data_IF_234049306290
#
_entry.id   IF_234049306290
#
_cell.length_a   1.000
_cell.length_b   1.000
_cell.length_c   1.000
_cell.angle_alpha   90.00
_cell.angle_beta   90.00
_cell.angle_gamma   90.00
#
_symmetry.space_group_name_H-M   'P 1'
#
loop_
_entity.id
_entity.type
_entity.pdbx_description
1 polymer ?
#
# COMPACT_ATOMS: atom_id res chain seq x y z
N UNK A 1 -68.50 -8.63 -5.67
CA UNK A 1 -67.71 -9.78 -6.44
C UNK A 1 -66.49 -9.22 -7.73
N UNK A 2 -65.91 -8.26 -6.76
CA UNK A 2 -64.75 -7.32 -7.69
C UNK A 2 -63.47 -7.42 -7.12
N UNK A 3 -63.60 -8.26 -6.02
CA UNK A 3 -62.29 -8.03 -5.16
C UNK A 3 -61.24 -9.05 -5.06
N UNK A 4 -61.81 -10.37 -6.22
CA UNK A 4 -60.67 -11.11 -6.50
C UNK A 4 -60.00 -10.94 -7.55
N UNK A 5 -60.05 -10.09 -8.50
CA UNK A 5 -59.71 -9.79 -9.56
C UNK A 5 -58.11 -9.42 -9.72
N UNK A 6 -57.96 -8.30 -8.57
CA UNK A 6 -57.01 -7.62 -8.25
C UNK A 6 -55.64 -8.05 -7.66
N UNK A 7 -56.37 -9.05 -6.44
CA UNK A 7 -54.94 -9.71 -6.05
C UNK A 7 -54.24 -10.52 -6.34
N UNK A 8 -54.47 -11.44 -7.69
CA UNK A 8 -53.38 -12.22 -8.91
C UNK A 8 -52.08 -11.21 -9.28
N UNK A 9 -52.89 -10.11 -9.20
CA UNK A 9 -51.48 -9.18 -10.62
C UNK A 9 -50.29 -8.62 -9.38
N UNK A 10 -50.95 -8.31 -8.28
CA UNK A 10 -50.44 -8.06 -6.88
C UNK A 10 -49.67 -9.09 -6.84
N UNK A 11 -49.88 -10.58 -6.41
CA UNK A 11 -48.91 -11.52 -6.06
C UNK A 11 -47.66 -11.81 -6.80
N UNK A 12 -48.22 -11.64 -8.36
CA UNK A 12 -47.33 -11.85 -9.61
C UNK A 12 -46.36 -10.93 -9.89
N UNK A 13 -46.68 -9.79 -9.28
CA UNK A 13 -45.47 -8.25 -9.02
C UNK A 13 -44.72 -8.27 -7.72
N UNK A 14 -44.99 -8.88 -7.04
CA UNK A 14 -44.44 -9.71 -5.45
C UNK A 14 -43.39 -10.51 -5.70
N UNK A 15 -43.73 -11.14 -6.77
CA UNK A 15 -42.96 -12.77 -7.34
C UNK A 15 -41.67 -12.20 -7.77
N UNK A 16 -42.48 -11.01 -8.88
CA UNK A 16 -41.50 -10.36 -9.90
C UNK A 16 -40.69 -9.82 -8.51
N UNK A 17 -40.71 -9.06 -8.06
CA UNK A 17 -39.93 -7.81 -7.01
C UNK A 17 -39.13 -8.85 -6.45
N UNK A 18 -39.32 -10.07 -5.72
CA UNK A 18 -38.68 -10.99 -4.58
C UNK A 18 -37.60 -11.60 -5.60
N UNK A 19 -37.87 -11.99 -7.25
CA UNK A 19 -36.72 -12.64 -7.59
C UNK A 19 -36.10 -11.52 -8.24
N UNK A 20 -36.29 -10.37 -8.43
CA UNK A 20 -35.54 -9.46 -8.51
C UNK A 20 -34.09 -9.07 -7.22
N UNK A 21 -34.70 -9.26 -6.26
CA UNK A 21 -34.10 -8.91 -4.91
C UNK A 21 -32.95 -10.11 -4.41
N UNK A 22 -33.68 -11.59 -5.23
CA UNK A 22 -32.82 -12.30 -5.00
C UNK A 22 -31.50 -12.62 -6.46
N UNK A 23 -31.84 -12.23 -7.50
CA UNK A 23 -31.05 -11.89 -8.22
C UNK A 23 -29.47 -10.80 -8.44
N UNK A 24 -29.59 -9.97 -6.91
CA UNK A 24 -28.78 -8.70 -6.63
C UNK A 24 -27.64 -9.63 -5.24
N UNK A 25 -27.31 -10.65 -5.03
CA UNK A 25 -26.06 -11.14 -3.92
C UNK A 25 -25.39 -11.86 -4.41
N UNK A 26 -25.02 -12.21 -5.72
CA UNK A 26 -23.41 -13.16 -5.58
C UNK A 26 -22.08 -12.09 -5.88
N UNK A 27 -22.01 -11.47 -5.07
CA UNK A 27 -20.37 -11.05 -5.54
C UNK A 27 -19.69 -11.61 -6.26
N UNK A 28 -19.39 -12.03 -7.38
CA UNK A 28 -18.69 -12.47 -8.48
C UNK A 28 -17.56 -12.01 -8.16
N UNK A 29 -16.34 -12.57 -7.76
CA UNK A 29 -15.11 -11.44 -8.09
C UNK A 29 -15.23 -11.65 -9.38
N UNK A 30 -14.95 -10.00 -10.55
CA UNK A 30 -14.78 -9.77 -11.63
C UNK A 30 -13.83 -10.54 -12.17
N UNK A 31 -14.53 -11.32 -13.09
CA UNK A 31 -12.94 -12.07 -14.03
C UNK A 31 -12.31 -11.23 -14.50
N UNK A 32 -11.04 -11.86 -14.67
CA UNK A 32 -9.87 -10.83 -14.90
C UNK A 32 -10.00 -10.93 -16.58
N UNK A 33 -9.52 -9.67 -16.93
CA UNK A 33 -9.58 -9.75 -18.31
C UNK A 33 -8.90 -9.92 -19.53
N UNK A 34 -7.30 -10.12 -18.50
CA UNK A 34 -6.44 -9.71 -19.40
C UNK A 34 -5.24 -11.29 -18.80
N UNK A 35 -4.81 -11.99 -19.71
CA UNK A 35 -3.66 -12.54 -20.02
C UNK A 35 -2.62 -12.66 -19.91
N UNK A 36 -1.71 -12.81 -18.81
CA UNK A 36 -0.38 -12.76 -19.36
C UNK A 36 0.22 -14.40 -19.95
N UNK A 37 0.86 -14.48 -20.79
CA UNK A 37 1.40 -15.55 -20.87
C UNK A 37 3.10 -15.81 -21.13
N UNK A 38 3.60 -15.97 -20.71
CA UNK A 38 5.21 -16.31 -20.08
C UNK A 38 6.07 -17.41 -20.40
N UNK A 39 7.31 -17.61 -20.82
CA UNK A 39 8.05 -18.38 -20.76
C UNK A 39 9.29 -18.19 -19.77
N UNK A 40 9.87 -16.90 -19.44
CA UNK A 40 10.37 -16.96 -17.92
C UNK A 40 10.35 -16.17 -17.16
N UNK A 41 10.69 -15.69 -15.91
CA UNK A 41 10.22 -14.60 -15.49
C UNK A 41 11.60 -13.06 -15.99
N UNK A 42 12.62 -13.40 -16.02
CA UNK A 42 13.70 -12.94 -16.73
C UNK A 42 14.46 -13.59 -17.46
N UNK A 43 15.04 -12.53 -18.31
CA UNK A 43 16.16 -12.88 -19.50
C UNK A 43 17.37 -13.59 -18.43
N UNK A 44 17.78 -14.65 -19.48
CA UNK A 44 19.60 -15.69 -18.08
C UNK A 44 20.48 -14.20 -18.23
N UNK A 45 21.08 -13.76 -16.66
CA UNK A 45 21.97 -12.89 -16.99
C UNK A 45 21.86 -11.43 -16.51
N UNK A 46 20.09 -11.37 -17.06
CA UNK A 46 19.64 -9.84 -16.53
C UNK A 46 19.25 -10.24 -14.54
N UNK A 47 19.18 -8.65 -14.19
CA UNK A 47 18.28 -8.61 -13.03
C UNK A 47 17.26 -8.07 -12.83
N UNK A 48 16.96 -7.45 -14.25
CA UNK A 48 15.45 -7.37 -14.30
C UNK A 48 13.97 -7.88 -14.44
N UNK A 49 13.16 -7.62 -13.58
CA UNK A 49 12.18 -9.18 -13.48
C UNK A 49 11.28 -8.89 -14.30
N UNK A 50 10.88 -9.22 -16.00
CA UNK A 50 10.35 -8.48 -16.84
C UNK A 50 9.10 -8.84 -16.52
N UNK A 51 8.40 -10.24 -16.40
CA UNK A 51 7.40 -10.56 -15.49
C UNK A 51 6.69 -9.62 -14.51
N UNK A 52 7.74 -9.22 -13.76
CA UNK A 52 6.63 -8.39 -12.61
C UNK A 52 6.40 -7.21 -13.35
N UNK A 53 7.24 -6.35 -14.30
CA UNK A 53 7.06 -4.90 -14.61
C UNK A 53 5.59 -5.13 -15.57
N UNK A 54 5.42 -6.09 -16.28
CA UNK A 54 4.31 -6.60 -17.27
C UNK A 54 3.17 -6.14 -16.48
N UNK A 55 3.17 -7.47 -15.24
CA UNK A 55 1.82 -7.33 -13.93
C UNK A 55 1.88 -5.95 -13.71
N UNK A 56 2.79 -5.27 -12.92
CA UNK A 56 2.88 -3.52 -12.65
C UNK A 56 2.00 -3.19 -14.17
N UNK A 57 2.43 -3.02 -14.77
CA UNK A 57 2.04 -2.09 -16.27
C UNK A 57 0.27 -2.69 -15.90
N UNK A 58 -0.45 -3.93 -15.87
CA UNK A 58 -1.52 -4.18 -16.01
C UNK A 58 -2.33 -3.76 -14.75
N UNK A 59 -1.83 -4.65 -13.61
CA UNK A 59 -2.03 -3.67 -12.25
C UNK A 59 -2.58 -2.08 -12.16
N UNK A 60 -1.69 -1.33 -12.70
CA UNK A 60 -1.79 -0.16 -12.47
C UNK A 60 -3.43 0.44 -13.15
N UNK A 61 -3.64 -0.09 -13.89
CA UNK A 61 -4.77 0.47 -14.66
C UNK A 61 -5.90 -0.29 -14.31
N UNK A 62 -6.04 -0.57 -12.81
CA UNK A 62 -6.89 -1.26 -12.59
C UNK A 62 -7.50 -2.34 -12.63
N UNK A 63 -7.08 -3.22 -13.74
CA UNK A 63 -7.27 -4.61 -14.45
C UNK A 63 -6.34 -5.52 -13.16
N UNK A 64 -6.99 -7.06 -13.00
CA UNK A 64 -6.28 -8.13 -12.81
C UNK A 64 -5.82 -8.77 -13.60
N UNK A 65 -4.72 -9.39 -13.88
CA UNK A 65 -4.67 -10.33 -14.57
C UNK A 65 -3.94 -11.76 -13.87
N UNK A 66 -4.75 -12.83 -15.09
CA UNK A 66 -4.07 -14.72 -15.27
C UNK A 66 -3.10 -14.64 -15.72
N UNK A 67 -2.17 -15.38 -15.18
CA UNK A 67 -0.70 -15.36 -15.56
C UNK A 67 -0.34 -17.15 -15.48
N UNK A 68 0.19 -17.23 -16.79
CA UNK A 68 -0.06 -18.82 -17.15
C UNK A 68 1.46 -19.32 -17.94
N UNK A 69 2.37 -19.99 -17.59
CA UNK A 69 3.56 -20.34 -17.69
C UNK A 69 2.86 -21.32 -19.37
N UNK A 70 4.22 -20.48 -20.31
CA UNK A 70 3.66 -21.08 -21.91
C UNK A 70 3.93 -22.73 -21.89
N UNK A 71 4.39 -23.40 -21.05
CA UNK A 71 4.56 -25.51 -21.05
C UNK A 71 3.33 -25.24 -20.73
N UNK A 72 2.28 -24.67 -19.56
CA UNK A 72 1.19 -24.70 -19.21
C UNK A 72 0.05 -24.36 -19.51
N UNK A 73 0.22 -23.58 -20.83
CA UNK A 73 -1.05 -22.59 -21.71
C UNK A 73 -1.87 -23.72 -22.51
N UNK A 74 -3.32 -23.61 -21.96
CA UNK A 74 -4.31 -24.31 -22.96
C UNK A 74 -4.47 -23.49 -23.62
N UNK A 75 -5.33 -24.18 -24.75
CA UNK A 75 -6.22 -23.24 -25.93
C UNK A 75 -7.61 -23.23 -25.28
N UNK A 76 -8.10 -23.97 -24.34
CA UNK A 76 -9.56 -23.60 -24.26
C UNK A 76 -9.54 -22.41 -23.04
N UNK A 77 -9.97 -21.94 -23.32
CA UNK A 77 -10.05 -20.32 -22.39
C UNK A 77 -9.62 -18.72 -22.48
N UNK A 78 -9.07 -18.73 -24.49
CA UNK A 78 -8.58 -17.87 -24.62
C UNK A 78 -9.01 -16.88 -24.52
N UNK A 79 -10.62 -17.00 -25.42
CA UNK A 79 -11.60 -16.14 -25.60
C UNK A 79 -12.51 -15.16 -24.69
N UNK A 80 -12.28 -15.57 -23.67
CA UNK A 80 -12.83 -15.03 -22.30
C UNK A 80 -12.32 -13.70 -22.01
N UNK A 81 -10.76 -13.53 -22.43
CA UNK A 81 -9.68 -12.36 -22.25
C UNK A 81 -10.18 -11.41 -23.28
N UNK A 82 -10.24 -10.26 -23.02
CA UNK A 82 -9.85 -9.03 -23.74
C UNK A 82 -8.84 -8.45 -24.54
N UNK A 83 -7.63 -8.90 -23.56
CA UNK A 83 -6.57 -8.55 -24.24
C UNK A 83 -5.75 -9.39 -23.26
N UNK A 84 -4.27 -10.13 -24.29
CA UNK A 84 -3.58 -11.10 -24.10
C UNK A 84 -1.80 -10.37 -24.15
N UNK A 85 -1.06 -11.00 -23.05
CA UNK A 85 -0.05 -10.20 -22.97
C UNK A 85 1.13 -11.72 -23.54
N UNK A 86 2.03 -11.49 -24.04
CA UNK A 86 2.80 -12.45 -24.64
C UNK A 86 4.70 -12.09 -23.99
N UNK A 87 5.18 -12.38 -22.98
CA UNK A 87 6.09 -12.37 -22.71
C UNK A 87 6.73 -13.62 -22.77
N UNK A 88 8.10 -13.37 -23.91
CA UNK A 88 8.91 -14.52 -24.38
C UNK A 88 10.32 -13.80 -24.09
N UNK A 89 11.04 -14.42 -23.43
CA UNK A 89 12.85 -13.87 -22.85
C UNK A 89 13.75 -14.85 -23.84
N UNK A 90 13.47 -15.99 -24.16
CA UNK A 90 14.02 -17.10 -24.64
C UNK A 90 14.05 -16.79 -26.17
N UNK A 91 15.66 -17.67 -26.88
CA UNK A 91 15.34 -18.04 -28.30
C UNK A 91 14.92 -19.14 -29.00
N UNK A 92 14.45 -20.16 -27.93
CA UNK A 92 13.73 -20.95 -28.85
C UNK A 92 12.57 -20.94 -29.47
N UNK A 93 11.57 -21.95 -30.25
CA UNK A 93 10.96 -21.46 -31.05
C UNK A 93 9.62 -21.97 -30.17
N UNK A 94 8.94 -20.94 -30.33
CA UNK A 94 7.37 -20.51 -29.67
C UNK A 94 6.30 -22.16 -29.97
N UNK A 95 5.53 -22.59 -29.06
CA UNK A 95 4.91 -23.81 -29.15
C UNK A 95 4.02 -22.89 -30.11
N UNK A 96 3.70 -24.13 -31.03
CA UNK A 96 2.43 -23.65 -32.46
C UNK A 96 1.26 -24.26 -31.96
N UNK A 97 0.55 -24.67 -30.59
CA UNK A 97 -0.41 -24.37 -30.17
C UNK A 97 -0.69 -23.17 -29.87
N UNK A 98 0.15 -22.27 -28.87
CA UNK A 98 0.28 -20.48 -28.80
C UNK A 98 -0.30 -20.22 -29.85
N UNK A 99 0.54 -20.16 -31.30
CA UNK A 99 0.92 -19.19 -32.68
C UNK A 99 -1.14 -19.52 -32.76
N UNK A 100 -1.05 -20.67 -32.74
CA UNK A 100 -2.65 -21.13 -33.58
C UNK A 100 -3.97 -20.39 -32.28
N UNK A 101 -3.74 -20.68 -30.93
CA UNK A 101 -4.79 -20.04 -30.49
C UNK A 101 -4.70 -18.23 -30.59
N UNK A 102 -3.44 -17.82 -31.11
CA UNK A 102 -3.15 -16.41 -30.93
C UNK A 102 -3.84 -15.86 -32.20
N UNK A 103 -3.59 -16.48 -33.53
CA UNK A 103 -3.99 -16.65 -34.60
C UNK A 103 -5.47 -16.40 -35.00
N UNK A 104 -6.21 -17.27 -33.87
CA UNK A 104 -8.18 -17.14 -33.81
C UNK A 104 -8.63 -16.23 -32.66
N UNK A 105 -7.13 -15.87 -31.84
CA UNK A 105 -8.50 -14.79 -30.92
C UNK A 105 -8.39 -13.57 -31.55
N UNK A 106 -9.52 -13.23 -31.19
CA UNK A 106 -10.26 -12.04 -31.34
C UNK A 106 -9.64 -10.61 -31.26
N UNK A 107 -9.26 -10.71 -29.42
CA UNK A 107 -8.94 -9.39 -28.85
C UNK A 107 -7.80 -9.05 -29.20
N UNK A 108 -6.80 -8.23 -28.31
CA UNK A 108 -5.65 -7.34 -28.32
C UNK A 108 -4.88 -8.16 -28.19
N UNK A 109 -2.88 -8.17 -28.82
CA UNK A 109 -2.46 -9.22 -28.45
C UNK A 109 -1.48 -8.17 -28.27
N UNK A 110 -0.29 -8.25 -27.20
CA UNK A 110 0.81 -7.32 -26.69
C UNK A 110 1.64 -8.21 -26.48
N UNK A 111 3.16 -8.25 -27.34
CA UNK A 111 4.20 -9.18 -28.04
C UNK A 111 5.47 -9.07 -27.27
N UNK A 112 5.85 -9.09 -26.29
CA UNK A 112 6.87 -8.42 -25.58
C UNK A 112 8.39 -9.66 -25.44
N UNK A 113 9.14 -9.22 -26.18
CA UNK A 113 10.55 -10.05 -26.24
C UNK A 113 10.98 -10.52 -27.73
N UNK A 114 11.74 -11.59 -27.64
CA UNK A 114 11.90 -12.46 -28.69
C UNK A 114 10.97 -12.85 -29.32
N UNK A 115 11.58 -13.69 -30.81
CA UNK A 115 10.85 -14.28 -31.69
C UNK A 115 9.13 -14.64 -31.50
N UNK A 116 9.14 -13.55 -31.81
CA UNK A 116 7.82 -13.04 -32.47
C UNK A 116 7.53 -13.40 -33.75
N UNK A 117 5.90 -14.15 -33.82
CA UNK A 117 5.86 -14.52 -35.19
C UNK A 117 5.09 -13.74 -36.31
N UNK A 118 5.76 -13.73 -37.45
CA UNK A 118 5.70 -12.46 -38.46
C UNK A 118 4.18 -12.92 -38.92
N UNK A 119 3.20 -14.05 -38.53
CA UNK A 119 2.61 -14.54 -39.54
C UNK A 119 1.40 -13.19 -38.15
N UNK A 120 1.49 -12.76 -37.53
CA UNK A 120 0.79 -12.46 -36.72
C UNK A 120 1.09 -10.82 -36.72
N UNK A 121 1.67 -10.29 -37.68
CA UNK A 121 2.32 -8.88 -38.17
C UNK A 121 0.77 -8.10 -38.63
N UNK A 122 0.12 -9.19 -39.69
CA UNK A 122 -0.90 -8.80 -40.36
C UNK A 122 -1.89 -8.40 -39.91
N UNK A 123 -2.23 -8.37 -38.26
CA UNK A 123 -3.27 -8.34 -37.51
C UNK A 123 -3.53 -6.97 -37.09
N UNK A 124 -4.52 -6.57 -36.85
CA UNK A 124 -4.88 -4.86 -36.22
C UNK A 124 -4.40 -4.85 -35.10
N UNK A 125 -4.64 -5.82 -34.34
CA UNK A 125 -4.66 -5.91 -32.96
C UNK A 125 -3.42 -6.39 -31.96
N UNK A 126 -2.56 -6.55 -32.73
CA UNK A 126 -1.32 -6.93 -32.04
C UNK A 126 -0.24 -5.75 -32.21
N UNK A 127 0.51 -5.75 -30.89
CA UNK A 127 1.37 -4.54 -30.61
C UNK A 127 2.83 -5.67 -30.13
N UNK A 128 3.64 -5.00 -31.04
CA UNK A 128 4.93 -5.80 -30.92
C UNK A 128 6.29 -4.73 -30.27
N UNK A 129 6.84 -5.47 -29.21
CA UNK A 129 7.59 -4.93 -28.55
C UNK A 129 8.80 -5.82 -28.44
N UNK A 130 9.89 -5.51 -29.32
CA UNK A 130 11.23 -6.32 -29.73
C UNK A 130 12.06 -6.53 -28.19
N UNK A 131 12.23 -5.37 -28.00
CA UNK A 131 12.71 -4.48 -26.94
C UNK A 131 12.28 -3.89 -25.81
N UNK A 132 12.61 -4.55 -24.48
CA UNK A 132 11.42 -3.89 -22.95
C UNK A 132 12.89 -4.14 -21.75
N UNK A 133 12.30 -2.70 -21.40
CA UNK A 133 13.07 -2.48 -20.10
C UNK A 133 12.91 -1.72 -19.17
N UNK A 134 12.91 -1.74 -18.00
CA UNK A 134 12.42 -0.76 -16.64
C UNK A 134 13.08 0.49 -16.93
N UNK A 135 14.25 0.24 -17.29
CA UNK A 135 15.14 1.22 -17.36
C UNK A 135 15.74 2.20 -18.44
N UNK A 136 14.86 2.10 -19.67
CA UNK A 136 14.56 3.13 -20.84
C UNK A 136 12.98 3.35 -20.86
N UNK A 137 12.71 4.09 -22.30
CA UNK A 137 11.96 4.59 -22.88
C UNK A 137 10.47 3.60 -23.01
N UNK A 138 10.95 2.16 -23.09
CA UNK A 138 10.26 1.44 -23.55
C UNK A 138 8.93 0.93 -22.55
N UNK A 139 9.32 1.04 -21.72
CA UNK A 139 8.80 0.79 -20.41
C UNK A 139 7.49 1.54 -19.90
N UNK A 140 7.80 3.27 -20.21
CA UNK A 140 7.00 4.08 -20.15
C UNK A 140 6.00 4.40 -21.61
N UNK A 141 6.75 3.92 -22.48
CA UNK A 141 5.83 3.94 -23.50
C UNK A 141 4.77 3.02 -23.98
N UNK A 142 4.75 1.64 -23.37
CA UNK A 142 3.71 0.33 -22.99
C UNK A 142 3.12 0.54 -21.69
N UNK A 143 3.16 0.96 -20.99
CA UNK A 143 2.48 2.05 -19.62
C UNK A 143 2.20 2.28 -19.85
N UNK A 144 2.41 3.63 -20.24
CA UNK A 144 0.85 4.96 -21.31
C UNK A 144 0.33 4.04 -22.40
N UNK A 145 0.90 3.03 -23.40
CA UNK A 145 -0.24 3.25 -24.20
C UNK A 145 -1.03 1.95 -23.89
N UNK A 146 -0.63 1.09 -22.85
CA UNK A 146 -1.87 0.35 -21.79
C UNK A 146 -2.69 1.39 -21.15
N UNK A 147 -2.20 2.01 -20.35
CA UNK A 147 -3.70 2.62 -19.20
C UNK A 147 -4.01 3.43 -20.33
N UNK A 148 -3.77 4.25 -21.36
CA UNK A 148 -4.56 5.47 -22.37
C UNK A 148 -5.81 3.72 -23.00
N UNK A 149 -5.55 2.45 -23.24
CA UNK A 149 -6.60 1.71 -23.62
C UNK A 149 -7.74 1.53 -22.59
N UNK A 150 -6.76 1.52 -21.24
CA UNK A 150 -7.81 1.11 -20.21
C UNK A 150 -8.56 1.78 -19.55
N UNK A 151 -8.03 3.21 -19.48
CA UNK A 151 -8.56 4.60 -18.79
C UNK A 151 -8.89 5.68 -19.47
N UNK A 152 -8.65 5.36 -20.91
CA UNK A 152 -9.38 6.45 -21.83
C UNK A 152 -10.76 7.19 -21.63
N UNK A 153 -11.52 7.00 -21.07
CA UNK A 153 -12.65 7.15 -20.34
C UNK A 153 -12.84 8.00 -19.14
N UNK A 154 -11.29 8.38 -18.58
CA UNK A 154 -10.85 9.38 -17.30
C UNK A 154 -10.59 10.30 -17.70
N UNK A 155 -11.41 11.73 -17.28
CA UNK A 155 -11.22 13.37 -17.82
C UNK A 155 -9.93 13.45 -17.63
N UNK A 156 -9.09 12.97 -16.53
CA UNK A 156 -7.83 13.62 -15.85
C UNK A 156 -6.57 12.20 -16.11
N UNK A 157 -5.73 12.82 -16.50
CA UNK A 157 -4.82 11.74 -16.43
C UNK A 157 -4.62 11.15 -15.57
N UNK A 158 -2.71 10.60 -15.22
CA UNK A 158 -2.08 9.45 -14.29
C UNK A 158 -2.28 10.78 -13.09
N UNK A 159 -2.39 10.46 -11.83
CA UNK A 159 -2.81 11.47 -10.16
C UNK A 159 -1.08 10.96 -9.54
N UNK A 160 -0.28 12.05 -9.22
CA UNK A 160 0.64 12.16 -8.91
C UNK A 160 0.34 12.71 -7.37
N UNK A 161 1.16 12.15 -6.24
CA UNK A 161 0.70 12.37 -4.69
C UNK A 161 2.14 12.48 -3.94
N UNK A 162 1.92 12.92 -3.35
CA UNK A 162 2.99 13.55 -2.29
C UNK A 162 3.19 11.99 -1.10
N UNK A 163 4.02 11.80 -0.69
CA UNK A 163 4.17 10.58 0.73
C UNK A 163 4.99 10.84 1.13
N UNK A 164 4.63 11.20 2.96
CA UNK A 164 5.68 11.00 3.71
C UNK A 164 5.53 9.43 4.05
N UNK A 165 6.89 8.96 3.58
CA UNK A 165 6.70 7.20 3.55
C UNK A 165 7.81 7.26 5.16
N UNK A 166 7.76 6.05 5.34
CA UNK A 166 8.08 5.44 6.94
C UNK A 166 7.63 6.11 8.41
N UNK A 167 6.71 6.41 8.32
CA UNK A 167 6.31 7.26 9.34
C UNK A 167 6.32 6.25 11.11
N UNK A 168 7.22 6.40 11.45
CA UNK A 168 7.55 5.83 12.32
C UNK A 168 6.96 6.51 14.67
N UNK A 169 6.26 5.65 15.05
CA UNK A 169 5.94 6.08 16.51
C UNK A 169 6.90 7.09 17.19
N UNK A 170 8.28 6.92 16.92
CA UNK A 170 9.61 6.76 17.20
C UNK A 170 9.84 8.40 16.91
N UNK A 171 9.90 8.59 15.53
CA UNK A 171 10.02 10.34 14.96
C UNK A 171 9.96 11.15 15.40
N UNK A 172 11.37 12.09 15.35
CA UNK A 172 11.12 13.39 15.21
C UNK A 172 9.89 14.13 15.26
N UNK A 173 9.22 14.27 17.05
CA UNK A 173 7.90 14.95 16.70
C UNK A 173 8.02 16.17 15.93
N UNK A 174 8.69 17.02 16.21
CA UNK A 174 8.80 18.68 16.12
C UNK A 174 8.93 18.73 14.50
N UNK A 175 10.45 18.22 14.15
CA UNK A 175 10.59 17.94 12.72
C UNK A 175 9.78 17.50 11.74
N UNK A 176 8.99 16.64 12.50
CA UNK A 176 7.47 16.22 11.65
C UNK A 176 6.69 17.39 11.75
N UNK A 177 6.06 17.71 12.38
CA UNK A 177 5.04 19.05 12.44
C UNK A 177 5.69 19.87 11.74
N UNK A 178 6.95 20.46 11.32
CA UNK A 178 7.25 21.24 10.58
C UNK A 178 7.24 20.79 8.98
N UNK A 179 7.22 19.70 9.26
CA UNK A 179 7.36 19.40 7.79
C UNK A 179 5.80 19.12 7.16
N UNK A 180 4.97 19.38 8.60
CA UNK A 180 3.08 19.23 8.03
C UNK A 180 2.75 20.24 7.80
N UNK A 181 3.24 21.41 8.29
CA UNK A 181 2.77 23.28 8.60
C UNK A 181 3.61 23.11 7.06
N UNK A 182 4.83 23.07 6.97
CA UNK A 182 5.33 23.43 5.31
C UNK A 182 4.67 23.13 3.97
N UNK A 183 4.11 21.84 4.31
CA UNK A 183 2.80 21.27 3.28
C UNK A 183 1.88 21.98 3.48
N UNK A 184 1.24 21.98 4.48
CA UNK A 184 0.36 23.06 4.50
C UNK A 184 0.40 24.49 3.94
N UNK A 185 0.82 24.99 4.32
CA UNK A 185 1.46 26.56 3.85
C UNK A 185 1.82 26.79 1.97
N UNK A 186 2.11 25.70 2.06
CA UNK A 186 2.51 25.52 0.46
C UNK A 186 0.74 24.86 -0.41
N UNK A 187 0.18 25.03 0.61
CA UNK A 187 -1.16 23.87 -0.26
C UNK A 187 -0.92 22.75 -1.16
N UNK A 188 -0.24 22.00 -0.49
CA UNK A 188 0.10 20.91 -1.06
C UNK A 188 -0.43 19.62 -0.22
N UNK A 189 -1.64 18.96 -0.50
CA UNK A 189 -2.04 17.90 0.02
C UNK A 189 -1.07 16.94 -0.01
N UNK A 190 -1.05 15.87 1.20
CA UNK A 190 0.01 14.66 1.30
C UNK A 190 -0.62 13.11 2.05
N UNK A 191 0.18 12.03 1.52
CA UNK A 191 -0.34 11.18 2.32
C UNK A 191 0.62 10.93 3.66
N UNK A 192 0.74 9.87 4.19
CA UNK A 192 1.59 9.46 5.18
C UNK A 192 1.57 8.06 5.23
N UNK A 193 2.20 7.24 4.88
CA UNK A 193 2.77 5.98 5.00
C UNK A 193 3.01 5.66 6.31
N UNK A 194 2.26 5.06 7.28
CA UNK A 194 2.07 4.85 9.18
C UNK A 194 2.78 3.74 9.19
N UNK A 195 3.51 3.16 9.78
CA UNK A 195 4.33 1.91 10.42
C UNK A 195 3.45 1.14 11.34
N UNK A 196 2.53 0.09 11.26
CA UNK A 196 1.78 -0.69 12.00
C UNK A 196 2.36 -0.38 13.44
N UNK A 197 1.59 -0.35 14.58
CA UNK A 197 2.09 -0.46 15.76
C UNK A 197 0.88 -1.53 16.51
N UNK A 198 1.72 -2.86 17.05
CA UNK A 198 1.02 -3.77 18.01
C UNK A 198 1.60 -4.23 19.48
N UNK A 199 2.08 -2.84 19.78
CA UNK A 199 2.60 -3.27 21.19
C UNK A 199 2.91 -2.06 21.79
N UNK A 200 2.86 -2.26 23.34
CA UNK A 200 3.20 -0.56 23.68
C UNK A 200 2.28 0.52 23.69
N UNK A 201 0.85 -0.15 23.12
CA UNK A 201 -0.32 0.96 22.68
C UNK A 201 -0.96 1.79 23.72
N UNK A 202 -0.64 1.64 25.33
CA UNK A 202 -0.86 2.57 26.53
C UNK A 202 -0.04 3.75 26.96
N UNK A 203 1.15 3.26 26.19
CA UNK A 203 2.23 4.67 26.62
C UNK A 203 1.92 6.27 26.09
N UNK A 204 2.33 6.77 26.62
CA UNK A 204 2.22 8.28 26.55
C UNK A 204 2.63 8.39 25.07
N UNK A 205 3.58 7.88 25.02
CA UNK A 205 4.36 8.33 23.37
C UNK A 205 3.63 7.94 22.32
N UNK A 206 2.47 6.95 22.51
CA UNK A 206 1.54 6.32 21.27
C UNK A 206 0.75 7.49 21.39
N UNK A 207 0.22 8.33 22.14
CA UNK A 207 -1.19 9.11 22.59
C UNK A 207 -0.42 10.23 21.81
N UNK A 208 0.90 10.65 22.09
CA UNK A 208 1.57 11.80 21.49
C UNK A 208 1.79 11.23 20.11
N UNK A 209 2.05 10.59 19.41
CA UNK A 209 2.19 10.24 18.18
C UNK A 209 1.04 10.29 17.25
N UNK A 210 -0.28 9.61 17.96
CA UNK A 210 -1.47 9.99 17.41
C UNK A 210 -2.17 10.94 17.34
N UNK A 211 -1.49 11.66 18.36
CA UNK A 211 -1.92 13.27 18.15
C UNK A 211 -1.23 13.79 17.00
N UNK A 212 0.26 13.99 16.65
CA UNK A 212 0.56 14.24 15.34
C UNK A 212 0.14 13.61 14.01
N UNK A 213 -0.36 12.41 14.18
CA UNK A 213 -1.21 11.87 13.05
C UNK A 213 -2.44 12.09 12.70
N UNK A 214 -3.38 13.07 13.97
CA UNK A 214 -4.79 13.41 13.88
C UNK A 214 -3.89 14.79 13.43
N UNK A 215 -3.25 15.90 13.78
CA UNK A 215 -2.88 17.12 13.50
C UNK A 215 -2.52 16.80 11.70
N UNK A 216 -1.68 16.28 11.33
CA UNK A 216 -1.48 15.37 9.98
C UNK A 216 -3.04 15.49 9.25
N UNK A 217 -4.13 14.56 9.34
CA UNK A 217 -5.10 14.65 8.92
C UNK A 217 -6.09 15.95 9.18
N UNK A 218 -6.06 16.72 10.04
CA UNK A 218 -6.70 17.89 10.05
C UNK A 218 -6.22 18.83 9.46
N UNK A 219 -4.90 18.90 8.86
CA UNK A 219 -4.25 20.05 7.95
C UNK A 219 -4.49 19.29 6.58
N UNK A 220 -4.88 18.33 5.91
CA UNK A 220 -5.35 17.48 4.55
C UNK A 220 -4.64 16.62 4.25
N UNK A 221 -3.49 15.62 5.69
CA UNK A 221 -2.78 14.88 5.50
C UNK A 221 -3.98 13.62 5.16
N UNK A 222 -3.57 12.57 4.33
CA UNK A 222 -4.44 10.90 4.65
C UNK A 222 -3.20 9.85 5.21
N UNK A 223 -4.09 9.62 6.37
CA UNK A 223 -2.81 8.48 6.69
C UNK A 223 -3.60 6.81 5.68
N UNK A 224 -2.41 6.47 5.23
CA UNK A 224 -2.27 4.86 4.80
C UNK A 224 -1.41 3.82 5.75
N UNK A 225 -1.84 2.36 5.73
CA UNK A 225 -0.83 1.63 6.79
C UNK A 225 -0.08 0.61 5.96
N UNK A 226 1.30 1.30 6.66
CA UNK A 226 2.52 0.17 6.30
C UNK A 226 2.50 -1.13 6.95
N UNK A 227 2.66 -1.82 4.95
CA UNK A 227 2.93 -3.06 5.63
C UNK A 227 4.00 -3.29 6.56
N UNK A 228 3.76 -4.40 7.58
CA UNK A 228 5.01 -4.40 8.43
C UNK A 228 6.33 -5.13 8.04
N UNK A 229 7.50 -4.74 8.52
CA UNK A 229 8.37 -5.87 7.90
C UNK A 229 8.45 -6.59 9.47
N UNK A 230 7.52 -7.85 9.41
CA UNK A 230 7.93 -9.09 10.25
C UNK A 230 9.07 -9.38 10.04
N UNK A 231 10.08 -9.70 11.17
CA UNK A 231 11.25 -10.36 10.86
C UNK A 231 11.08 -11.84 10.84
N UNK A 232 11.70 -12.19 9.57
CA UNK A 232 11.55 -14.21 9.89
C UNK A 232 11.18 -14.40 8.36
N UNK A 233 11.40 -15.33 7.72
CA UNK A 233 11.68 -15.73 6.57
C UNK A 233 10.20 -16.73 6.61
N UNK A 234 9.45 -16.89 5.71
CA UNK A 234 8.29 -17.30 5.40
C UNK A 234 7.36 -17.05 6.35
N UNK A 235 6.65 -15.58 6.49
CA UNK A 235 5.91 -15.11 7.55
C UNK A 235 4.67 -15.59 7.02
N UNK A 236 3.93 -16.32 7.64
CA UNK A 236 2.07 -16.68 7.26
C UNK A 236 1.59 -15.06 6.99
N UNK A 237 0.94 -14.95 5.84
CA UNK A 237 -0.13 -14.31 5.34
C UNK A 237 -1.01 -14.03 6.18
N UNK A 238 -1.61 -14.67 7.04
CA UNK A 238 -2.81 -14.73 8.01
C UNK A 238 -2.32 -13.64 9.28
N UNK A 239 -0.65 -14.31 9.74
CA UNK A 239 0.00 -13.21 10.72
C UNK A 239 0.48 -11.92 10.69
N UNK A 240 0.26 -11.75 9.13
CA UNK A 240 0.58 -10.48 8.84
C UNK A 240 -0.86 -9.30 8.83
N UNK A 241 -1.39 -10.22 8.34
CA UNK A 241 -3.08 -10.16 8.37
C UNK A 241 -3.39 -9.29 10.19
N UNK A 242 -3.38 -10.64 10.47
CA UNK A 242 -3.92 -9.92 11.95
C UNK A 242 -3.05 -9.00 12.75
N UNK A 243 -1.34 -8.73 12.60
CA UNK A 243 -1.06 -7.53 13.08
C UNK A 243 -1.35 -6.21 12.61
N UNK A 244 -1.82 -6.29 11.26
CA UNK A 244 -1.89 -5.04 10.66
C UNK A 244 -3.75 -4.72 10.68
N UNK A 245 -4.23 -5.85 10.80
CA UNK A 245 -5.57 -5.96 11.91
C UNK A 245 -5.30 -4.94 13.18
N UNK A 246 -4.64 -5.31 14.25
CA UNK A 246 -4.42 -4.67 15.64
C UNK A 246 -4.13 -3.44 15.12
N UNK A 247 -3.26 -3.05 14.61
CA UNK A 247 -2.57 -1.61 14.14
C UNK A 247 -3.48 -1.01 13.93
N UNK A 248 -4.73 -0.75 12.86
CA UNK A 248 -5.53 -0.53 12.38
C UNK A 248 -6.80 -0.22 13.76
N UNK A 249 -7.01 -1.29 14.46
CA UNK A 249 -8.29 -1.00 15.01
C UNK A 249 -7.07 0.01 16.72
N UNK A 250 -6.15 0.14 16.61
CA UNK A 250 -5.15 0.85 18.02
C UNK A 250 -5.13 2.20 17.28
N UNK A 251 -4.84 2.38 15.80
CA UNK A 251 -4.84 3.91 14.95
C UNK A 251 -6.37 4.21 15.27
N UNK A 252 -7.64 3.53 15.23
CA UNK A 252 -8.91 4.16 15.33
C UNK A 252 -9.56 4.19 17.00
N UNK A 253 -8.94 3.65 17.39
CA UNK A 253 -8.73 4.14 19.31
C UNK A 253 -8.40 5.10 19.33
N UNK A 254 -7.40 5.80 18.68
CA UNK A 254 -6.83 7.00 19.03
C UNK A 254 -7.36 8.02 17.84
N UNK A 255 -8.42 7.74 17.12
CA UNK A 255 -9.30 8.84 16.28
C UNK A 255 -8.26 9.16 14.64
N UNK A 256 -7.38 7.79 14.43
CA UNK A 256 -6.27 8.43 13.36
C UNK A 256 -7.08 6.93 12.37
N UNK A 257 -7.32 7.47 11.46
CA UNK A 257 -7.79 6.34 10.55
C UNK A 257 -7.25 6.07 9.04
N UNK A 258 -6.75 5.12 8.91
CA UNK A 258 -5.89 4.45 8.05
C UNK A 258 -6.71 4.09 7.00
N UNK A 259 -6.50 4.92 5.51
CA UNK A 259 -7.92 4.71 4.62
C UNK A 259 -7.59 3.36 3.32
N UNK A 260 -5.69 2.96 3.57
CA UNK A 260 -5.83 2.00 2.04
C UNK A 260 -4.02 1.65 2.64
N UNK A 261 -4.00 0.04 1.94
CA UNK A 261 -2.55 -0.21 2.56
C UNK A 261 -1.34 0.47 1.74
N UNK A 262 -0.31 0.29 1.94
CA UNK A 262 1.16 0.24 1.44
C UNK A 262 2.42 -1.15 1.60
N UNK A 263 1.80 -1.69 0.60
CA UNK A 263 2.27 -3.07 0.25
C UNK A 263 3.53 -2.66 -0.56
N UNK A 264 4.82 -4.08 -0.23
CA UNK A 264 5.93 -3.99 -1.64
C UNK A 264 5.21 -5.51 -2.41
N UNK A 265 5.67 -5.10 -4.07
CA UNK A 265 5.00 -5.64 -4.69
C UNK A 265 4.84 -7.31 -4.53
N UNK A 266 6.21 -7.54 -3.74
CA UNK A 266 6.32 -9.33 -3.21
C UNK A 266 5.01 -9.95 -3.04
N UNK A 267 4.09 -9.02 -2.50
CA UNK A 267 2.60 -9.79 -1.84
C UNK A 267 1.83 -9.79 -3.14
N UNK A 268 1.99 -9.53 -4.12
CA UNK A 268 1.24 -10.34 -5.48
C UNK A 268 1.50 -11.51 -5.64
N UNK A 269 2.62 -11.90 -4.84
CA UNK A 269 2.75 -13.43 -5.59
C UNK A 269 2.37 -14.52 -4.12
N UNK A 270 2.34 -13.94 -3.25
CA UNK A 270 2.28 -15.05 -2.10
C UNK A 270 0.38 -15.20 -2.01
N UNK A 271 0.16 -16.79 -2.31
CA UNK A 271 -1.04 -16.71 -2.26
C UNK A 271 -2.11 -16.87 -0.90
N UNK A 272 -0.97 -17.03 -0.01
CA UNK A 272 -1.84 -16.72 1.44
C UNK A 272 -1.79 -15.21 1.96
N UNK A 273 -1.54 -14.28 0.97
CA UNK A 273 -1.82 -13.14 0.95
C UNK A 273 -2.73 -12.37 0.82
N UNK A 274 -3.24 -12.98 -0.05
CA UNK A 274 -4.55 -12.32 -0.83
C UNK A 274 -5.44 -11.65 -0.18
N UNK A 275 -5.60 -12.44 1.04
CA UNK A 275 -6.66 -11.79 1.85
C UNK A 275 -6.58 -10.49 2.43
N UNK A 276 -5.47 -10.45 2.69
CA UNK A 276 -4.61 -9.28 2.92
C UNK A 276 -4.49 -8.11 2.12
N UNK A 277 -4.19 -8.32 0.82
CA UNK A 277 -3.87 -7.25 -0.25
C UNK A 277 -5.43 -6.60 -0.43
N UNK A 278 -5.96 -7.76 -0.63
CA UNK A 278 -7.51 -7.36 -1.09
C UNK A 278 -8.34 -6.87 0.03
N UNK A 279 -7.98 -6.96 0.93
CA UNK A 279 -8.45 -6.07 2.58
C UNK A 279 -8.78 -4.38 1.98
N UNK A 280 -8.48 -4.05 0.66
CA UNK A 280 -8.42 -2.35 0.40
C UNK A 280 -8.08 -2.45 -0.92
N UNK A 281 -9.10 -1.35 -1.31
CA UNK A 281 -9.72 -1.27 -2.87
C UNK A 281 -8.26 -0.82 -3.71
N UNK A 282 -7.72 0.64 -2.92
CA UNK A 282 -6.87 1.01 -3.59
C UNK A 282 -5.73 0.46 -2.74
N UNK A 283 -4.46 0.38 -3.40
CA UNK A 283 -3.00 0.33 -2.90
C UNK A 283 -1.76 1.12 -3.28
N UNK A 284 -1.45 1.30 -2.00
CA UNK A 284 0.41 1.74 -2.30
C UNK A 284 1.08 1.00 -2.74
N UNK A 285 2.21 0.50 -3.82
CA UNK A 285 3.03 -0.55 -4.11
C UNK A 285 4.94 -0.06 -4.19
N UNK A 286 5.51 -0.45 -3.39
CA UNK A 286 7.08 -0.37 -3.44
C UNK A 286 7.60 -1.71 -4.29
N UNK A 287 8.10 -1.30 -5.32
CA UNK A 287 8.92 -2.12 -6.12
C UNK A 287 10.48 -2.73 -5.55
N UNK A 288 9.62 -3.81 -4.46
CA UNK A 288 11.14 -4.56 -4.65
C UNK A 288 12.17 -5.05 -5.28
N UNK A 289 13.45 -4.58 -4.30
CA UNK A 289 14.75 -4.69 -5.56
C UNK A 289 14.65 -6.43 -6.05
N UNK A 290 14.08 -7.03 -4.78
CA UNK A 290 14.98 -8.72 -4.86
C UNK A 290 13.35 -9.72 -4.66
N UNK A 291 11.94 -9.57 -5.21
CA UNK A 291 11.16 -10.67 -5.19
C UNK A 291 10.97 -11.97 -5.43
N UNK A 292 12.43 -12.24 -5.34
CA UNK A 292 13.13 -13.95 -5.66
C UNK A 292 12.70 -14.53 -7.32
N UNK A 293 12.42 -15.56 -6.91
CA UNK A 293 11.86 -16.15 -8.42
C UNK A 293 10.43 -16.17 -8.56
N UNK A 294 10.15 -15.73 -9.80
CA UNK A 294 8.49 -16.01 -9.41
C UNK A 294 8.31 -17.29 -11.14
N UNK A 295 7.78 -18.20 -10.55
CA UNK A 295 7.84 -19.41 -11.37
C UNK A 295 6.25 -20.21 -10.60
N UNK A 296 5.52 -20.19 -11.37
CA UNK A 296 4.19 -20.60 -11.19
C UNK A 296 3.54 -20.91 -12.64
N UNK A 297 2.55 -22.15 -12.66
CA UNK A 297 2.18 -22.82 -13.89
C UNK A 297 0.94 -22.21 -14.22
N UNK A 298 0.21 -21.69 -13.43
CA UNK A 298 -0.73 -20.79 -13.28
C UNK A 298 -0.49 -20.21 -12.52
N UNK A 299 -1.03 -18.98 -12.14
CA UNK A 299 -1.67 -17.84 -11.09
C UNK A 299 -2.83 -17.02 -11.46
N UNK A 300 -3.49 -16.18 -10.22
CA UNK A 300 -3.91 -15.08 -11.03
C UNK A 300 -4.19 -13.80 -9.45
N UNK A 301 -3.80 -12.89 -10.24
CA UNK A 301 -3.92 -11.14 -9.46
C UNK A 301 -5.38 -10.97 -9.64
N UNK A 302 -6.47 -10.43 -8.48
CA UNK A 302 -7.76 -10.08 -8.96
C UNK A 302 -7.31 -8.47 -8.87
N UNK A 303 -7.95 -7.22 -10.04
CA UNK A 303 -7.62 -6.21 -10.07
C UNK A 303 -7.81 -5.23 -8.68
N UNK A 304 -7.63 -3.95 -8.78
CA UNK A 304 -7.80 -2.93 -7.91
C UNK A 304 -8.52 -1.95 -8.52
N UNK A 305 -9.11 -0.97 -7.30
CA UNK A 305 -9.80 0.18 -8.07
C UNK A 305 -8.60 1.34 -8.73
N UNK A 306 -7.26 1.38 -7.48
CA UNK A 306 -6.60 1.72 -7.92
C UNK A 306 -4.66 1.24 -7.47
N UNK A 307 -3.86 1.55 -8.08
CA UNK A 307 -2.65 0.73 -8.09
C UNK A 307 -1.78 2.01 -7.86
N UNK A 308 -1.11 2.50 -6.40
CA UNK A 308 0.06 3.66 -6.55
C UNK A 308 1.38 3.63 -6.79
N UNK A 309 2.01 4.06 -7.85
CA UNK A 309 3.70 3.70 -7.80
C UNK A 309 4.03 4.17 -6.83
N UNK A 310 5.08 3.42 -5.98
CA UNK A 310 5.64 4.74 -5.42
C UNK A 310 7.39 4.49 -5.74
N UNK A 311 7.59 5.85 -5.68
CA UNK A 311 9.00 6.76 -6.29
C UNK A 311 9.48 7.49 -5.78
N UNK A 312 10.44 6.71 -4.70
CA UNK A 312 11.89 7.39 -3.92
C UNK A 312 11.96 8.83 -5.17
N UNK A 313 12.31 10.14 -4.50
CA UNK A 313 13.01 11.06 -4.62
C UNK A 313 14.50 11.08 -4.19
N UNK A 314 15.57 10.84 -5.01
CA UNK A 314 16.91 11.51 -4.87
C UNK A 314 17.03 12.49 -4.71
N UNK A 315 17.99 13.14 -4.43
CA UNK A 315 18.73 14.51 -4.69
C UNK A 315 18.88 15.23 -6.09
N UNK A 316 19.26 14.02 -6.79
CA UNK A 316 19.70 13.97 -8.29
C UNK A 316 18.22 13.20 -9.26
N UNK A 317 17.24 13.59 -8.71
CA UNK A 317 16.20 12.97 -9.34
C UNK A 317 15.82 14.14 -10.40
N UNK A 318 15.68 13.56 -11.89
CA UNK A 318 15.35 15.00 -12.55
C UNK A 318 14.34 14.00 -12.77
N UNK A 319 12.69 15.54 -12.93
CA UNK A 319 11.28 14.86 -13.30
C UNK A 319 11.01 15.16 -14.54
N UNK A 320 10.37 14.38 -15.14
CA UNK A 320 10.15 14.67 -16.25
C UNK A 320 8.85 14.24 -16.48
N UNK A 321 7.48 15.00 -16.95
CA UNK A 321 6.52 14.67 -16.08
C UNK A 321 5.98 13.78 -17.75
N UNK A 322 6.72 13.45 -18.49
CA UNK A 322 6.62 12.24 -19.82
C UNK A 322 6.85 11.15 -18.93
N UNK A 323 7.60 10.99 -18.06
CA UNK A 323 7.51 9.09 -17.35
C UNK A 323 6.46 9.07 -16.27
N UNK A 324 5.58 9.61 -16.12
CA UNK A 324 4.63 9.29 -15.33
C UNK A 324 3.13 9.11 -16.21
N UNK A 325 3.29 7.73 -16.41
CA UNK A 325 2.60 6.57 -16.83
C UNK A 325 1.06 6.35 -16.40
N UNK A 326 1.09 6.13 -15.00
CA UNK A 326 0.22 6.08 -14.04
C UNK A 326 0.28 6.56 -12.90
N UNK A 327 -0.76 5.97 -11.99
CA UNK A 327 -1.13 6.48 -10.86
C UNK A 327 0.25 6.62 -9.39
N UNK A 328 1.00 7.98 -9.41
CA UNK A 328 2.49 7.41 -8.36
C UNK A 328 2.30 8.33 -7.47
N UNK A 329 2.94 7.50 -6.48
CA UNK A 329 3.33 8.50 -4.95
C UNK A 329 4.90 9.20 -4.76
N UNK A 330 5.51 9.82 -5.27
CA UNK A 330 6.57 10.39 -4.84
C UNK A 330 6.33 10.40 -3.82
N UNK A 331 8.01 9.45 -2.68
CA UNK A 331 8.33 9.00 -1.15
C UNK A 331 9.18 10.44 -1.01
N UNK A 332 9.00 10.38 0.44
CA UNK A 332 10.19 11.50 0.62
C UNK A 332 9.84 10.43 2.22
N UNK A 333 10.96 10.19 2.98
CA UNK A 333 11.22 9.78 4.00
C UNK A 333 11.24 10.40 5.27
N UNK A 334 10.40 9.66 6.30
CA UNK A 334 10.01 10.80 7.71
C UNK A 334 10.83 11.71 8.13
N UNK A 335 12.24 10.68 8.07
CA UNK A 335 13.13 11.18 9.05
C UNK A 335 14.30 12.16 8.07
N UNK A 336 13.65 12.70 6.84
CA UNK A 336 14.74 13.09 6.04
C UNK A 336 14.64 14.68 6.68
N UNK A 337 16.20 15.37 6.78
CA UNK A 337 16.38 16.48 6.83
C UNK A 337 15.11 17.77 6.93
N UNK A 338 14.58 18.78 7.39
CA UNK A 338 13.38 19.92 7.24
C UNK A 338 14.19 20.31 6.19
N UNK A 339 15.15 21.00 5.79
CA UNK A 339 15.74 21.37 5.11
C UNK A 339 15.98 21.00 3.49
N UNK A 340 16.50 20.21 3.22
CA UNK A 340 16.40 18.57 1.97
C UNK A 340 15.01 18.52 2.05
N UNK A 341 14.42 18.31 2.85
CA UNK A 341 12.65 18.20 2.57
C UNK A 341 12.21 19.39 1.76
N UNK A 342 12.63 20.27 2.16
CA UNK A 342 11.94 22.31 1.77
C UNK A 342 12.52 21.72 0.22
N UNK A 343 13.77 21.77 -0.10
CA UNK A 343 14.38 21.83 -1.11
C UNK A 343 14.19 20.99 -2.29
N UNK A 344 14.14 19.57 -2.00
CA UNK A 344 13.74 18.39 -3.08
C UNK A 344 12.17 18.76 -3.08
N UNK A 345 11.10 19.24 -2.44
CA UNK A 345 9.60 20.05 -2.57
C UNK A 345 9.93 20.98 -3.60
N UNK A 346 11.00 22.10 -3.33
CA UNK A 346 10.38 23.40 -4.13
C UNK A 346 11.40 22.50 -5.28
N UNK A 347 12.08 21.95 -5.79
CA UNK A 347 12.38 21.32 -6.75
C UNK A 347 11.99 20.60 -7.51
N UNK A 348 10.81 19.44 -7.06
CA UNK A 348 9.97 19.04 -8.02
C UNK A 348 8.79 19.98 -8.06
N UNK A 349 8.29 20.66 -7.20
CA UNK A 349 6.87 22.21 -7.80
C UNK A 349 7.68 23.32 -8.71
N UNK A 350 9.23 23.58 -8.88
CA UNK A 350 10.16 23.76 -9.54
C UNK A 350 9.89 23.71 -11.11
N UNK A 351 10.24 22.59 -10.97
CA UNK A 351 10.29 21.23 -12.27
C UNK A 351 8.71 20.90 -12.92
N UNK A 352 7.54 21.74 -12.17
CA UNK A 352 6.50 21.40 -13.15
C UNK A 352 5.44 20.38 -12.17
N UNK A 353 5.76 19.87 -11.05
CA UNK A 353 5.64 18.70 -10.80
C UNK A 353 4.03 19.52 -9.69
N UNK A 354 2.84 18.69 -10.16
CA UNK A 354 1.77 18.87 -9.22
C UNK A 354 0.85 17.98 -8.84
N UNK A 355 1.03 18.04 -7.26
CA UNK A 355 0.53 16.90 -6.25
C UNK A 355 -0.87 17.11 -6.45
N UNK A 356 -1.99 16.05 -7.05
CA UNK A 356 -3.02 15.67 -6.68
C UNK A 356 -3.47 16.00 -5.38
N UNK A 357 -4.69 16.21 -4.76
CA UNK A 357 -5.34 16.02 -3.40
C UNK A 357 -6.08 14.66 -3.49
N UNK A 358 -5.40 14.15 -2.31
CA UNK A 358 -5.78 12.89 -1.86
C UNK A 358 -6.79 12.48 -1.16
N UNK A 359 -7.83 13.88 -1.01
CA UNK A 359 -9.18 13.57 -0.62
C UNK A 359 -10.16 12.88 -1.97
N UNK A 360 -9.47 12.95 -3.05
CA UNK A 360 -10.38 12.23 -4.16
C UNK A 360 -9.99 10.92 -4.05
N UNK A 361 -9.09 10.30 -3.48
CA UNK A 361 -9.27 8.76 -3.56
C UNK A 361 -10.36 8.64 -3.00
N UNK A 362 -11.08 7.32 -2.98
CA UNK A 362 -12.38 6.65 -3.29
C UNK A 362 -12.08 5.34 -2.25
N UNK A 363 -11.51 5.09 -0.99
CA UNK A 363 -11.12 3.99 -0.72
C UNK A 363 -11.61 3.31 0.33
N UNK A 364 -11.50 2.00 0.37
CA UNK A 364 -12.45 1.40 1.37
C UNK A 364 -11.22 0.01 1.52
N UNK A 365 -11.16 0.45 2.58
CA UNK A 365 -10.08 -0.82 3.59
C UNK A 365 -11.24 -1.71 4.57
N UNK A 366 -10.87 -2.79 4.74
CA UNK A 366 -11.83 -3.63 5.88
C UNK A 366 -10.59 -4.42 6.44
N UNK A 367 -10.30 -4.30 7.60
CA UNK A 367 -8.72 -5.10 8.48
C UNK A 367 -10.23 -5.27 10.18
N UNK A 368 -9.74 -6.95 10.05
CA UNK A 368 -10.37 -6.92 11.44
C UNK A 368 -12.02 -6.94 11.84
N UNK A 369 -12.71 -6.99 11.36
CA UNK A 369 -14.13 -6.65 11.25
C UNK A 369 -14.51 -5.48 10.84
N UNK A 370 -13.32 -4.31 10.98
CA UNK A 370 -13.85 -2.88 11.02
C UNK A 370 -13.46 -2.70 9.35
N UNK A 371 -14.22 -1.44 8.38
CA UNK A 371 -14.56 -1.32 7.42
C UNK A 371 -14.52 0.40 7.65
N UNK A 372 -13.41 0.78 6.79
CA UNK A 372 -12.96 2.56 6.48
C UNK A 372 -13.38 2.55 5.37
N UNK A 373 -13.77 4.05 5.28
CA UNK A 373 -14.36 4.22 3.66
C UNK A 373 -14.11 5.79 3.67
N UNK A 374 -13.62 6.19 2.80
CA UNK A 374 -13.77 7.41 2.07
C UNK A 374 -14.30 8.06 0.90
N UNK A 375 -15.26 8.23 0.94
CA UNK A 375 -16.25 8.23 -0.34
C UNK A 375 -16.82 9.52 -0.07
N UNK A 376 -16.54 10.27 -1.32
CA UNK A 376 -17.25 12.16 -1.94
C UNK A 376 -16.40 12.65 -0.11
N UNK A 377 -15.98 12.52 0.16
CA UNK A 377 -14.58 13.50 1.26
C UNK A 377 -15.20 13.42 2.42
N UNK A 378 -16.86 12.46 2.58
CA UNK A 378 -16.98 11.71 4.15
C UNK A 378 -16.43 10.29 4.43
N UNK A 379 -15.70 10.48 5.35
CA UNK A 379 -15.22 9.82 6.22
C UNK A 379 -16.14 8.82 7.15
N UNK A 380 -16.27 7.62 6.88
CA UNK A 380 -17.16 5.97 7.29
C UNK A 380 -16.30 5.00 8.20
N UNK A 381 -16.66 5.11 9.21
CA UNK A 381 -16.46 3.91 10.15
C UNK A 381 -17.44 3.08 10.10
N UNK A 382 -17.55 1.38 9.56
CA UNK A 382 -18.32 0.73 9.80
C UNK A 382 -20.06 1.63 9.13
N UNK A 383 -19.85 2.16 8.01
CA UNK A 383 -20.58 2.86 7.48
C UNK A 383 -21.30 4.28 8.75
N UNK A 384 -20.63 4.61 9.44
CA UNK A 384 -21.60 5.83 10.44
C UNK A 384 -20.29 7.13 10.12
N UNK A 385 -20.60 8.36 9.66
CA UNK A 385 -20.11 9.30 9.52
C UNK A 385 -18.97 9.11 10.84
N UNK A 386 -18.00 9.44 10.56
CA UNK A 386 -16.66 10.23 11.55
C UNK A 386 -16.58 11.45 11.67
N UNK A 387 -17.42 12.24 13.04
CA UNK A 387 -17.11 13.23 13.26
C UNK A 387 -16.19 13.85 13.66
N UNK A 388 -14.96 14.87 12.69
CA UNK A 388 -13.87 15.71 12.74
C UNK A 388 -14.19 16.35 14.30
N UNK A 389 -14.24 16.06 15.24
CA UNK A 389 -14.48 16.21 16.55
C UNK A 389 -13.14 16.28 17.18
N UNK A 390 -12.28 17.10 16.78
CA UNK A 390 -10.84 17.36 17.37
C UNK A 390 -9.94 18.52 16.75
N UNK A 391 -10.75 19.51 15.74
CA UNK A 391 -9.24 20.28 15.03
C UNK A 391 -9.10 21.68 15.46
N UNK A 392 -9.70 21.70 16.69
CA UNK A 392 -9.28 22.84 17.73
C UNK A 392 -7.83 23.01 19.19
N UNK A 393 -7.46 21.68 18.87
CA UNK A 393 -6.63 21.79 19.65
C UNK A 393 -6.01 22.72 19.02
N UNK A 394 -5.45 24.06 19.43
CA UNK A 394 -4.02 24.69 19.16
C UNK A 394 -2.71 23.87 19.92
N UNK A 395 -2.22 23.72 19.04
CA UNK A 395 -0.79 23.02 19.84
C UNK A 395 -0.44 24.60 20.31
N UNK A 396 -0.92 24.62 21.89
CA UNK A 396 -0.27 25.56 22.47
C UNK A 396 1.03 24.68 23.34
N UNK A 397 2.31 25.84 23.09
CA UNK A 397 3.07 25.69 23.69
C UNK A 397 2.64 25.73 25.25
N UNK A 398 2.36 24.67 25.74
CA UNK A 398 2.07 24.23 27.03
C UNK A 398 3.58 23.96 27.33
N UNK A 399 4.18 25.08 28.17
CA UNK A 399 5.15 25.48 28.44
C UNK A 399 5.50 23.93 29.28
N UNK A 400 6.71 23.55 28.85
CA UNK A 400 7.53 22.24 30.52
C UNK A 400 6.78 22.36 31.46
N UNK A 401 5.68 22.17 31.78
CA UNK A 401 6.35 21.40 33.45
C UNK A 401 7.19 20.29 33.09
N UNK A 402 8.18 20.19 33.24
CA UNK A 402 9.17 19.66 34.14
C UNK A 402 8.58 19.19 34.92
N UNK A 403 8.15 17.86 35.04
CA UNK A 403 7.66 16.89 36.65
C UNK A 403 9.11 17.28 37.33
N UNK A 404 8.86 17.76 38.14
CA UNK A 404 9.84 17.94 39.12
C UNK A 404 10.64 16.83 40.18
N UNK A 405 10.78 15.99 39.49
CA UNK A 405 11.36 14.83 39.91
C UNK A 405 12.19 14.82 41.02
N UNK A 406 12.55 16.00 41.22
CA UNK A 406 13.59 16.08 42.63
C UNK A 406 12.76 16.09 43.97
N UNK A 407 11.91 16.09 44.18
CA UNK A 407 10.89 15.42 45.26
C UNK A 407 11.49 13.78 45.03
N UNK A 408 11.09 13.53 44.24
CA UNK A 408 10.83 11.60 44.21
C UNK A 408 12.41 11.06 44.02
N UNK A 409 13.48 11.90 43.51
CA UNK A 409 15.01 11.80 43.41
C UNK A 409 15.22 11.51 44.96
N UNK A 410 15.06 12.51 45.84
CA UNK A 410 15.24 13.33 46.92
C UNK A 410 14.92 12.16 47.99
N UNK A 411 13.41 11.65 48.30
CA UNK A 411 13.11 10.35 48.29
C UNK A 411 14.00 9.09 48.32
N UNK A 412 14.28 8.79 47.21
CA UNK A 412 14.80 7.59 46.76
C UNK A 412 16.24 7.64 46.93
N UNK A 413 17.04 8.86 47.31
CA UNK A 413 18.97 9.32 47.59
C UNK A 413 18.48 8.74 48.90
N UNK A 414 17.26 9.56 49.90
CA UNK A 414 17.69 9.43 51.47
C UNK A 414 17.20 7.68 51.93
N UNK A 415 16.52 7.21 50.84
CA UNK A 415 16.36 5.89 50.80
C UNK A 415 17.55 4.77 50.60
N UNK A 416 18.94 5.61 49.87
CA UNK A 416 18.94 4.57 49.54
C UNK A 416 21.14 4.72 50.56
N UNK A 417 21.11 6.19 50.96
CA UNK A 417 21.69 6.64 52.06
C UNK A 417 21.46 5.63 53.84
N UNK A 418 20.41 5.84 53.84
CA UNK A 418 19.46 5.17 54.72
C UNK A 418 20.35 3.50 54.68
N UNK A 419 19.98 2.46 53.38
CA UNK A 419 20.30 1.93 53.47
C UNK A 419 21.96 1.36 53.39
N UNK A 420 22.60 2.28 53.08
CA UNK A 420 24.48 2.09 52.82
C UNK A 420 24.74 2.08 54.19
N UNK A 421 23.94 3.04 55.31
CA UNK A 421 24.21 3.56 56.45
C UNK A 421 24.20 2.51 57.26
N UNK A 422 22.94 1.36 57.18
CA UNK A 422 22.96 0.21 58.20
C UNK A 422 23.78 -0.69 57.58
N UNK A 423 24.26 -0.97 56.31
CA UNK A 423 25.58 -1.70 55.95
C UNK A 423 26.27 -1.55 56.46
N UNK A 424 26.87 -0.15 56.64
CA UNK A 424 28.39 0.23 57.36
C UNK A 424 28.27 0.03 58.47
N UNK A 425 26.91 -0.04 59.33
CA UNK A 425 27.07 -0.16 60.84
C UNK A 425 26.72 -1.84 61.21
N UNK A 426 26.01 -2.38 60.07
CA UNK A 426 26.75 -4.24 60.29
C UNK A 426 27.80 -4.91 59.81
N UNK A 427 28.47 -4.23 59.50
CA UNK A 427 30.31 -4.72 58.97
C UNK A 427 30.70 -3.93 60.36
N UNK A 428 30.75 -2.82 60.74
CA UNK A 428 31.12 -2.26 62.09
C UNK A 428 30.71 -3.18 63.48
N UNK A 429 29.72 -3.72 63.29
CA UNK A 429 29.40 -4.78 64.47
C UNK A 429 29.68 -5.89 64.01
N UNK A 430 29.68 -6.39 62.90
CA UNK A 430 30.53 -7.62 62.41
C UNK A 430 32.39 -7.80 63.00
N UNK A 431 33.06 -6.41 62.47
CA UNK A 431 34.41 -6.28 62.37
C UNK A 431 34.50 -6.28 63.87
N UNK A 432 33.64 -5.65 64.98
CA UNK A 432 33.64 -5.85 66.31
C UNK A 432 33.71 -6.70 67.07
N UNK A 433 32.90 -7.69 66.74
CA UNK A 433 32.58 -9.04 67.12
C UNK A 433 33.89 -10.06 66.56
N UNK A 434 34.31 -9.93 65.58
CA UNK A 434 35.18 -10.79 64.95
C UNK A 434 36.47 -10.00 66.01
N UNK A 435 36.82 -8.93 66.10
CA UNK A 435 37.62 -8.22 67.26
C UNK A 435 37.71 -9.27 68.13
N UNK A 436 36.88 -9.20 69.08
CA UNK A 436 36.27 -10.03 70.23
C UNK A 436 36.82 -11.34 70.02
N UNK A 437 36.82 -12.18 68.85
CA UNK A 437 36.88 -13.43 69.07
C UNK A 437 38.29 -13.83 69.03
N UNK A 438 38.97 -12.90 68.27
CA UNK A 438 40.68 -12.61 68.04
C UNK A 438 41.89 -12.35 69.06
N UNK A 439 41.01 -11.53 70.08
CA UNK A 439 41.86 -11.05 71.04
C UNK A 439 41.17 -11.61 72.71
N UNK A 440 41.01 -13.31 72.33
CA UNK A 440 40.60 -13.71 73.52
C UNK A 440 41.91 -14.89 73.53
#
# INVERSE_FOLDING_TARGET
>A
MMFNKIKFPILIILIFTSMCIFCQMKTEASENKVLLVYDSYKEFGSEENKLNSLVHIILSTGNGVDIVNINSFDKKSIDKYETVFILYNNSSKVPGSLIKSLLEFRGKIIWVGRNFNLNLESYRNVKYIPYFSEKDSTYNTLSKYYYDIFNNKKVNGPKVYLLLDKVYPFIDIEAFVKKIDFLYDQGIPFVCSVMPVYENQDFDAMERFCKVLRYAQSKGGKIILHSSILKGNNIPGKDVQDKMSLAQQIYIKYGVYPLALDIPDSFFYKNDYKNLIHSSNDIFVENDKNIGVISFKKYSISGFDKVINKVYISDNYNYEPLQITCDTAFCFDSDLNLDSFKSQIRCAVGNGMYFNNSEYLNNVITLGGIKLSNKNFDKLLNNKLVDNKDSNSKVSEKNNKTVDITNANNRIIKITIGVCILFVIIVLINRRIERRKFFR
#
